data_IF_522915911624
#
_entry.id   IF_522915911624
#
_cell.length_a   1.000
_cell.length_b   1.000
_cell.length_c   1.000
_cell.angle_alpha   90.00
_cell.angle_beta   90.00
_cell.angle_gamma   90.00
#
_symmetry.space_group_name_H-M   'P 1'
#
loop_
_entity.id
_entity.type
_entity.pdbx_description
1 polymer ?
#
# COMPACT_ATOMS: atom_id res chain seq x y z
N UNK A 1 -15.36 5.97 12.10
CA UNK A 1 -15.98 6.61 10.75
C UNK A 1 -16.31 4.97 10.02
N UNK A 2 -16.86 4.46 9.42
CA UNK A 2 -17.19 3.29 8.45
C UNK A 2 -16.43 3.63 6.89
N UNK A 3 -15.72 2.41 6.50
CA UNK A 3 -15.36 2.56 5.02
C UNK A 3 -15.81 3.40 4.02
N UNK A 4 -16.70 2.44 4.20
CA UNK A 4 -18.41 3.07 2.62
C UNK A 4 -18.81 4.09 3.22
N UNK A 5 -19.04 4.73 4.40
CA UNK A 5 -19.51 5.97 4.52
C UNK A 5 -17.99 7.25 3.73
N UNK A 6 -16.85 6.67 4.41
CA UNK A 6 -15.96 7.43 3.87
C UNK A 6 -15.67 7.51 2.35
N UNK A 7 -16.03 6.28 1.51
CA UNK A 7 -16.32 6.30 -0.02
C UNK A 7 -17.46 7.38 -0.41
N UNK A 8 -18.64 7.27 0.49
CA UNK A 8 -19.70 8.10 0.06
C UNK A 8 -19.60 9.79 0.35
N UNK A 9 -18.43 10.15 1.67
CA UNK A 9 -18.15 11.60 1.69
C UNK A 9 -16.82 11.70 0.69
N UNK A 10 -16.41 11.35 -0.18
CA UNK A 10 -15.70 11.63 -1.32
C UNK A 10 -16.53 11.06 -2.70
N UNK A 11 -18.06 11.03 -2.45
CA UNK A 11 -18.97 10.94 -4.13
C UNK A 11 -18.21 9.64 -5.10
N UNK A 12 -17.91 8.77 -3.88
CA UNK A 12 -17.45 7.29 -4.69
C UNK A 12 -18.74 6.65 -4.49
N UNK A 13 -19.07 5.74 -5.41
CA UNK A 13 -20.27 4.78 -4.82
C UNK A 13 -19.29 2.91 -4.74
N UNK A 14 -19.47 2.83 -3.38
CA UNK A 14 -18.74 1.75 -2.95
C UNK A 14 -19.13 0.40 -2.84
N UNK A 15 -20.35 0.15 -3.65
CA UNK A 15 -20.82 -1.15 -4.38
C UNK A 15 -20.70 -1.12 -6.04
N UNK A 16 -20.39 -0.26 -6.36
CA UNK A 16 -19.79 -0.28 -8.03
C UNK A 16 -18.23 -0.03 -7.72
N UNK A 17 -17.80 0.19 -6.43
CA UNK A 17 -15.78 -0.06 -6.64
C UNK A 17 -15.81 -1.50 -5.94
N UNK A 18 -16.46 -2.38 -5.49
CA UNK A 18 -16.57 -3.06 -4.58
C UNK A 18 -16.62 -3.91 -5.88
N UNK A 19 -17.52 -4.00 -6.84
CA UNK A 19 -17.79 -4.75 -7.94
C UNK A 19 -16.67 -4.82 -9.27
N UNK A 20 -16.24 -3.49 -9.36
CA UNK A 20 -15.42 -3.70 -10.57
C UNK A 20 -13.95 -4.24 -10.03
N UNK A 21 -13.66 -3.63 -8.46
CA UNK A 21 -12.09 -3.89 -8.12
C UNK A 21 -11.86 -4.36 -6.45
N UNK A 22 -12.93 -5.53 -6.66
CA UNK A 22 -13.07 -6.09 -4.95
C UNK A 22 -11.75 -6.59 -3.81
N UNK A 23 -10.47 -7.05 -4.75
CA UNK A 23 -9.19 -6.81 -4.43
C UNK A 23 -8.43 -5.68 -4.08
N UNK A 24 -8.85 -4.83 -4.67
CA UNK A 24 -8.68 -3.09 -4.33
C UNK A 24 -9.31 -2.79 -2.99
N UNK A 25 -10.47 -2.79 -2.94
CA UNK A 25 -11.26 -2.63 -1.71
C UNK A 25 -11.18 -3.12 -0.55
N UNK A 26 -10.94 -4.35 -0.42
CA UNK A 26 -10.30 -5.24 0.45
C UNK A 26 -9.20 -5.12 0.96
N UNK A 27 -8.25 -4.75 0.30
CA UNK A 27 -6.43 -3.79 0.61
C UNK A 27 -6.68 -2.63 1.48
N UNK A 28 -7.77 -1.64 1.02
CA UNK A 28 -8.31 -0.61 1.61
C UNK A 28 -8.90 -0.23 2.93
N UNK A 29 -10.09 -1.21 2.65
CA UNK A 29 -11.10 -1.27 4.28
C UNK A 29 -9.46 -1.90 5.68
N UNK A 30 -8.85 -2.98 4.85
CA UNK A 30 -7.37 -2.81 5.77
C UNK A 30 -7.04 -2.05 6.35
N UNK A 31 -6.25 -1.08 5.22
CA UNK A 31 -5.51 0.04 5.32
C UNK A 31 -6.24 1.15 5.74
N UNK A 32 -7.39 1.30 6.10
CA UNK A 32 -8.16 2.33 6.59
C UNK A 32 -8.65 1.71 7.99
N UNK A 33 -8.75 0.28 8.34
CA UNK A 33 -8.81 -0.43 9.59
C UNK A 33 -7.52 0.56 10.43
N UNK A 34 -6.27 0.46 9.34
CA UNK A 34 -5.17 0.54 10.17
C UNK A 34 -4.89 2.40 10.49
N UNK A 35 -5.79 3.45 10.11
CA UNK A 35 -4.99 4.41 10.25
C UNK A 35 -6.53 5.08 10.24
N UNK A 36 -6.65 6.80 10.47
CA UNK A 36 -7.55 7.41 10.11
C UNK A 36 -7.55 8.04 8.88
N UNK A 37 -9.05 8.65 8.31
CA UNK A 37 -9.52 8.84 7.17
C UNK A 37 -8.65 9.88 6.92
N UNK A 38 -8.10 11.15 7.21
CA UNK A 38 -7.35 11.42 6.83
C UNK A 38 -6.04 11.66 6.60
N UNK A 39 -5.25 10.75 7.28
CA UNK A 39 -4.30 10.22 6.88
C UNK A 39 -4.48 9.28 6.02
N UNK A 40 -5.40 8.25 5.64
CA UNK A 40 -5.79 7.39 4.34
C UNK A 40 -5.82 8.34 3.19
N UNK A 41 -6.23 9.39 3.64
CA UNK A 41 -6.95 10.36 2.49
C UNK A 41 -5.62 10.79 1.78
N UNK A 42 -4.85 11.07 2.62
CA UNK A 42 -2.93 11.85 2.02
C UNK A 42 -2.14 11.27 1.66
N UNK A 43 -2.25 9.95 1.42
CA UNK A 43 -1.38 8.15 0.90
C UNK A 43 -1.89 7.64 -0.49
N UNK A 44 -3.80 8.07 -0.34
CA UNK A 44 -3.85 7.27 -1.04
C UNK A 44 -4.46 8.57 -2.01
N UNK A 45 -4.59 9.89 -2.29
CA UNK A 45 -5.09 10.50 -2.86
C UNK A 45 -5.19 10.61 -4.11
N UNK A 46 -3.84 9.87 -4.73
CA UNK A 46 -3.53 9.82 -6.16
C UNK A 46 -4.52 8.70 -6.92
N UNK A 47 -4.95 7.53 -6.55
CA UNK A 47 -5.64 6.13 -6.23
C UNK A 47 -7.36 6.76 -6.05
N UNK A 48 -7.34 7.79 -4.99
CA UNK A 48 -8.82 8.03 -5.06
C UNK A 48 -9.56 9.22 -6.17
N UNK A 49 -8.27 9.79 -6.75
CA UNK A 49 -9.01 10.88 -7.56
C UNK A 49 -9.34 9.86 -8.66
N UNK A 50 -8.36 8.87 -9.96
CA UNK A 50 -8.93 8.05 -10.65
C UNK A 50 -10.58 7.43 -10.35
N UNK A 51 -10.39 6.52 -9.07
CA UNK A 51 -11.49 5.57 -8.63
C UNK A 51 -12.73 6.74 -8.75
N UNK A 52 -12.30 8.10 -7.59
CA UNK A 52 -13.68 9.45 -8.21
C UNK A 52 -14.50 9.78 -9.67
N UNK A 53 -13.04 9.59 -10.47
CA UNK A 53 -13.81 9.82 -11.84
C UNK A 53 -14.45 8.25 -12.66
N UNK A 54 -13.95 7.41 -11.86
CA UNK A 54 -14.40 5.79 -12.85
C UNK A 54 -16.07 5.51 -11.91
N UNK A 55 -16.22 5.83 -10.79
CA UNK A 55 -17.18 5.19 -9.78
C UNK A 55 -17.87 6.51 -9.19
N UNK A 56 -17.91 7.49 -9.97
CA UNK A 56 -18.51 9.07 -9.14
C UNK A 56 -20.29 8.23 -8.69
N UNK A 57 -20.96 8.61 -7.80
CA UNK A 57 -22.33 8.43 -7.27
C UNK A 57 -23.10 9.11 -8.41
N UNK A 58 -23.25 8.72 -9.79
CA UNK A 58 -24.22 9.27 -10.15
C UNK A 58 -25.96 9.09 -9.63
N UNK A 59 -26.83 9.34 -9.06
CA UNK A 59 -27.95 8.39 -9.40
C UNK A 59 -28.80 7.87 -10.48
N UNK A 60 -28.35 7.80 -11.72
CA UNK A 60 -28.74 6.90 -12.74
C UNK A 60 -27.39 6.27 -13.26
N UNK A 61 -27.06 4.85 -13.28
CA UNK A 61 -26.68 3.75 -13.63
C UNK A 61 -26.25 2.84 -13.25
N UNK A 62 -27.42 2.08 -13.15
CA UNK A 62 -27.08 0.42 -13.44
C UNK A 62 -26.57 0.40 -14.51
N UNK A 63 -25.27 -0.39 -14.53
CA UNK A 63 -24.97 -1.78 -15.55
C UNK A 63 -23.35 -1.56 -15.80
N UNK A 64 -22.67 -2.17 -15.47
CA UNK A 64 -21.34 -3.11 -16.02
C UNK A 64 -20.77 -3.91 -14.92
N UNK A 65 -20.98 -5.41 -15.73
CA UNK A 65 -20.35 -6.37 -15.60
C UNK A 65 -20.15 -6.95 -16.71
N UNK A 66 -18.60 -7.21 -17.06
CA UNK A 66 -18.14 -8.30 -17.26
C UNK A 66 -17.18 -8.80 -16.77
N UNK A 67 -17.06 -10.12 -16.06
CA UNK A 67 -16.08 -10.90 -15.72
C UNK A 67 -14.93 -11.23 -16.80
N UNK A 68 -13.82 -12.01 -16.55
CA UNK A 68 -12.43 -11.44 -16.98
C UNK A 68 -11.59 -12.55 -18.16
N UNK A 69 -11.23 -12.26 -18.90
CA UNK A 69 -10.87 -13.18 -19.98
C UNK A 69 -9.16 -13.81 -19.48
N UNK A 70 -9.62 -15.15 -18.56
CA UNK A 70 -8.94 -15.89 -18.46
C UNK A 70 -8.79 -16.27 -19.76
N UNK A 71 -8.01 -15.99 -20.69
CA UNK A 71 -7.16 -17.07 -22.03
C UNK A 71 -5.73 -17.33 -21.46
N UNK A 72 -6.09 -18.73 -21.78
CA UNK A 72 -5.25 -19.99 -21.52
C UNK A 72 -4.40 -19.65 -23.32
N UNK A 73 -3.23 -20.13 -22.28
CA UNK A 73 -1.88 -20.16 -23.25
C UNK A 73 -2.51 -21.04 -24.66
N UNK A 74 -1.69 -21.00 -25.78
CA UNK A 74 -1.72 -21.77 -26.77
C UNK A 74 0.54 -21.83 -26.80
N UNK A 75 0.85 -23.11 -26.10
CA UNK A 75 1.89 -23.74 -26.93
C UNK A 75 2.51 -23.32 -28.14
N UNK A 76 3.46 -22.80 -27.96
CA UNK A 76 4.09 -23.61 -29.20
C UNK A 76 5.61 -24.08 -28.88
N UNK A 77 5.20 -25.55 -29.22
CA UNK A 77 6.26 -26.75 -28.97
C UNK A 77 7.39 -26.20 -29.81
N UNK A 78 8.60 -26.95 -29.65
CA UNK A 78 9.73 -27.00 -29.91
C UNK A 78 10.82 -26.42 -30.73
N UNK A 79 12.15 -26.96 -30.77
CA UNK A 79 13.02 -27.72 -30.00
C UNK A 79 14.22 -27.34 -30.00
N UNK A 80 14.91 -28.10 -29.58
CA UNK A 80 16.69 -28.26 -29.74
C UNK A 80 17.80 -28.17 -29.18
N UNK A 81 18.75 -27.78 -28.76
CA UNK A 81 19.71 -29.05 -27.82
C UNK A 81 20.69 -28.45 -27.24
N UNK A 82 21.01 -29.13 -26.12
CA UNK A 82 21.09 -30.49 -25.45
C UNK A 82 22.06 -30.08 -24.42
N UNK A 83 21.70 -31.30 -23.64
CA UNK A 83 22.38 -31.89 -22.10
C UNK A 83 23.65 -31.91 -22.53
N UNK A 84 24.89 -32.37 -21.75
CA UNK A 84 24.93 -32.79 -20.37
C UNK A 84 25.84 -32.49 -19.86
N UNK A 85 25.76 -32.91 -17.86
CA UNK A 85 26.39 -33.70 -16.71
C UNK A 85 27.98 -32.76 -16.48
N UNK A 86 28.38 -32.50 -15.28
CA UNK A 86 28.56 -33.32 -14.22
C UNK A 86 29.20 -32.50 -12.96
N UNK A 87 28.45 -32.97 -11.75
CA UNK A 87 29.32 -32.72 -10.31
C UNK A 87 28.89 -31.90 -9.40
N UNK A 88 28.33 -32.70 -8.24
CA UNK A 88 29.08 -32.87 -7.42
C UNK A 88 30.05 -31.85 -6.71
N UNK A 89 30.18 -31.51 -5.00
CA UNK A 89 28.98 -31.77 -4.50
C UNK A 89 29.95 -30.89 -3.13
N UNK A 90 29.24 -30.80 -1.41
CA UNK A 90 29.63 -30.47 -0.34
C UNK A 90 30.23 -29.47 -0.46
N UNK A 91 29.91 -28.86 0.91
CA UNK A 91 29.69 -28.78 2.30
C UNK A 91 29.23 -27.90 2.75
N UNK A 92 28.55 -28.85 3.84
CA UNK A 92 28.12 -28.19 5.12
C UNK A 92 29.43 -28.51 6.43
N UNK A 93 29.17 -28.50 7.35
CA UNK A 93 28.95 -27.07 8.35
C UNK A 93 29.82 -26.87 9.50
N UNK A 94 30.56 -26.06 9.82
CA UNK A 94 31.67 -25.54 11.22
C UNK A 94 31.11 -24.86 12.10
N UNK A 95 30.69 -25.17 13.06
CA UNK A 95 30.36 -24.63 14.23
C UNK A 95 31.50 -23.74 14.93
N UNK A 96 31.40 -22.66 15.45
CA UNK A 96 31.38 -21.89 16.67
C UNK A 96 30.84 -21.15 17.29
N UNK A 97 30.12 -21.43 18.50
CA UNK A 97 29.45 -20.80 19.53
C UNK A 97 30.57 -21.16 20.69
N UNK A 98 30.73 -20.46 21.86
CA UNK A 98 30.20 -19.19 22.25
C UNK A 98 30.75 -18.01 22.80
N UNK A 99 30.46 -16.63 23.49
CA UNK A 99 30.43 -16.38 24.44
C UNK A 99 29.74 -15.34 25.06
N UNK A 100 28.78 -15.03 25.76
CA UNK A 100 27.84 -14.18 26.17
C UNK A 100 28.74 -12.88 27.40
N UNK A 101 28.59 -11.80 26.95
CA UNK A 101 27.64 -11.07 27.98
C UNK A 101 26.89 -9.99 27.71
N UNK A 102 25.45 -9.65 28.26
CA UNK A 102 24.97 -9.01 28.08
C UNK A 102 24.95 -8.10 28.64
N UNK A 103 24.97 -6.77 28.43
CA UNK A 103 24.81 -5.28 29.11
C UNK A 103 24.28 -4.00 27.61
N UNK A 104 23.65 -2.83 28.11
CA UNK A 104 22.10 -2.27 28.95
C UNK A 104 21.39 -1.71 27.59
N UNK A 105 20.03 -1.67 27.99
CA UNK A 105 19.52 -0.89 26.68
C UNK A 105 19.78 1.00 26.76
N UNK A 106 20.33 1.07 25.62
CA UNK A 106 20.60 2.14 25.21
C UNK A 106 19.17 3.50 25.12
N UNK A 107 19.33 4.58 25.85
CA UNK A 107 18.02 5.69 25.81
C UNK A 107 18.34 5.94 24.38
N UNK A 108 16.77 6.40 24.24
CA UNK A 108 16.72 7.55 23.17
C UNK A 108 17.46 8.66 23.30
N UNK A 109 17.99 8.63 22.12
CA UNK A 109 18.82 10.22 21.91
C UNK A 109 17.50 11.44 21.51
N UNK A 110 17.74 12.46 22.55
CA UNK A 110 16.74 13.25 21.96
C UNK A 110 16.97 13.98 20.59
N UNK A 111 15.92 14.26 19.71
CA UNK A 111 15.57 14.99 18.59
C UNK A 111 16.43 16.57 19.04
N UNK A 112 17.12 17.08 17.74
CA UNK A 112 17.68 18.73 17.84
C UNK A 112 16.76 19.11 17.59
N UNK A 113 16.44 20.12 18.87
CA UNK A 113 14.88 21.62 18.94
C UNK A 113 16.08 22.44 17.98
N UNK A 114 14.73 22.32 16.58
CA UNK A 114 15.17 23.46 16.01
C UNK A 114 14.23 25.13 16.54
N UNK A 115 15.00 25.89 16.91
CA UNK A 115 14.39 26.74 17.17
C UNK A 115 13.44 27.44 16.64
N UNK A 116 12.10 27.93 16.46
CA UNK A 116 11.23 28.73 16.01
C UNK A 116 11.71 30.09 15.71
N UNK A 117 11.61 30.64 14.54
CA UNK A 117 11.51 32.32 14.73
C UNK A 117 10.79 32.71 15.25
N UNK A 118 10.87 33.55 16.16
CA UNK A 118 10.21 34.37 17.04
C UNK A 118 9.96 35.86 16.20
N UNK A 119 8.46 36.05 15.59
CA UNK A 119 8.31 36.73 15.08
C UNK A 119 7.88 38.44 15.78
N UNK A 120 8.43 39.27 16.13
CA UNK A 120 8.04 40.35 16.73
C UNK A 120 7.13 41.16 16.02
N UNK A 121 5.81 41.51 16.63
CA UNK A 121 4.86 42.39 15.60
C UNK A 121 5.77 43.67 15.61
N UNK A 122 5.74 44.48 14.29
CA UNK A 122 5.69 46.16 14.61
C UNK A 122 5.37 46.96 14.84
N UNK A 123 5.51 47.85 15.93
CA UNK A 123 4.98 48.46 16.65
C UNK A 123 4.25 49.74 15.79
N UNK A 124 2.87 49.65 16.33
CA UNK A 124 1.92 50.89 15.48
C UNK A 124 2.15 52.07 15.68
N UNK A 125 2.29 52.84 14.44
CA UNK A 125 2.46 54.50 14.59
C UNK A 125 0.79 54.51 14.77
N UNK A 126 1.51 55.83 15.95
CA UNK A 126 0.18 56.48 16.44
C UNK A 126 -1.03 57.14 15.27
#
# INVERSE_FOLDING_TARGET
MNFEAYLTSKKIDSAAFQRAEPVLWGQWQIQFEQMHPNSFTVQKLNLINPIRRKYQLKEEAVKAEPKPPVVKTPVVDQASAEKPAAGSASSAPDATMPDVPETPPATPRPKPAVPRPVFKPKPKLS
#
